data_IF_716484534815
#
_entry.id   IF_716484534815
#
_cell.length_a   1.000
_cell.length_b   1.000
_cell.length_c   1.000
_cell.angle_alpha   90.00
_cell.angle_beta   90.00
_cell.angle_gamma   90.00
#
_symmetry.space_group_name_H-M   'P 1'
#
loop_
_entity.id
_entity.type
_entity.pdbx_description
1 polymer ?
#
# COMPACT_ATOMS: atom_id res chain seq x y z
N UNK A 1 -27.20 22.21 0.80
CA UNK A 1 -27.72 22.45 1.52
C UNK A 1 -29.38 21.39 2.20
N UNK A 2 -29.23 20.89 1.32
CA UNK A 2 -30.74 20.13 0.85
C UNK A 2 -30.31 18.60 1.44
N UNK A 3 -29.40 18.04 1.79
CA UNK A 3 -29.34 16.59 1.74
C UNK A 3 -29.08 15.96 3.44
N UNK A 4 -28.79 17.29 4.42
CA UNK A 4 -28.50 17.00 5.77
C UNK A 4 -30.08 16.95 6.10
N UNK A 5 -31.28 15.98 6.10
CA UNK A 5 -32.30 15.84 7.22
C UNK A 5 -32.38 14.15 7.15
N UNK A 6 -31.38 13.65 7.44
CA UNK A 6 -31.83 11.95 7.95
C UNK A 6 -31.05 11.94 9.07
N UNK A 7 -32.27 12.21 10.40
CA UNK A 7 -32.25 11.75 11.23
C UNK A 7 -32.15 10.11 11.97
N UNK A 8 -31.72 9.73 11.16
CA UNK A 8 -31.93 7.75 11.55
C UNK A 8 -30.47 7.74 10.97
N UNK A 9 -29.33 8.40 10.80
CA UNK A 9 -28.02 7.55 10.65
C UNK A 9 -27.39 8.41 11.94
N UNK A 10 -27.32 9.33 12.85
CA UNK A 10 -26.84 9.39 13.74
C UNK A 10 -26.93 9.05 14.80
N UNK A 11 -28.66 7.96 15.09
CA UNK A 11 -28.67 7.15 16.35
C UNK A 11 -28.05 5.65 15.93
N UNK A 12 -27.38 5.41 14.74
CA UNK A 12 -26.95 4.21 14.22
C UNK A 12 -25.44 3.97 14.58
N UNK A 13 -24.88 5.62 14.06
CA UNK A 13 -23.78 5.57 14.60
C UNK A 13 -23.16 5.76 16.17
N UNK A 14 -23.66 6.49 16.83
CA UNK A 14 -23.87 6.21 18.72
C UNK A 14 -24.47 4.59 18.96
N UNK A 15 -25.41 4.29 18.68
CA UNK A 15 -25.37 2.87 19.00
C UNK A 15 -24.07 1.57 18.81
N UNK A 16 -23.59 1.66 17.33
CA UNK A 16 -22.27 1.45 16.96
C UNK A 16 -20.94 1.59 17.86
N UNK A 17 -20.88 3.03 18.04
CA UNK A 17 -20.03 3.61 18.89
C UNK A 17 -20.15 3.27 20.02
N UNK A 18 -21.33 3.08 20.92
CA UNK A 18 -21.85 2.54 22.32
C UNK A 18 -21.30 1.28 22.95
N UNK A 19 -21.37 0.30 21.45
CA UNK A 19 -21.46 -1.36 21.91
C UNK A 19 -19.89 -2.09 21.66
N UNK A 20 -18.83 -0.37 20.31
CA UNK A 20 -17.66 -1.16 20.36
C UNK A 20 -16.94 -0.12 20.95
N UNK A 21 -16.99 1.07 21.61
CA UNK A 21 -16.00 1.56 22.25
C UNK A 21 -14.83 0.58 23.07
N UNK A 22 -15.86 -0.60 23.99
CA UNK A 22 -15.35 -1.46 25.07
C UNK A 22 -13.90 -2.76 24.34
N UNK A 23 -14.53 -2.79 23.08
CA UNK A 23 -13.67 -3.80 22.11
C UNK A 23 -12.37 -2.96 21.32
N UNK A 24 -12.86 -1.50 20.89
CA UNK A 24 -12.17 -0.55 20.49
C UNK A 24 -10.73 -0.57 21.25
N UNK A 25 -11.49 0.31 22.75
CA UNK A 25 -10.39 0.23 23.71
C UNK A 25 -9.20 -0.75 24.19
N UNK A 26 -10.19 -2.47 23.54
CA UNK A 26 -9.11 -3.70 24.44
C UNK A 26 -8.25 -3.79 23.32
N UNK A 27 -8.60 -3.35 21.72
CA UNK A 27 -7.91 -4.02 20.71
C UNK A 27 -7.28 -2.99 20.06
N UNK A 28 -7.69 -1.69 20.42
CA UNK A 28 -6.66 -0.24 19.84
C UNK A 28 -5.37 -0.56 20.40
N UNK A 29 -4.56 -1.22 19.83
CA UNK A 29 -3.31 -1.22 19.97
C UNK A 29 -1.85 -1.38 19.03
N UNK A 30 -0.74 -1.22 19.12
CA UNK A 30 0.34 -1.34 18.34
C UNK A 30 0.47 -2.03 17.28
N UNK A 31 0.26 -2.37 15.84
CA UNK A 31 0.18 -3.39 15.26
C UNK A 31 0.60 -3.27 13.64
N UNK A 32 1.39 -4.32 12.79
CA UNK A 32 1.48 -4.16 11.67
C UNK A 32 0.43 -4.14 10.69
N UNK A 33 0.75 -3.31 9.81
CA UNK A 33 -0.14 -3.38 8.76
C UNK A 33 -0.15 -4.23 7.78
N UNK A 34 0.55 -5.56 7.87
CA UNK A 34 0.70 -6.56 7.15
C UNK A 34 0.47 -6.52 5.48
N UNK A 35 1.69 -5.52 5.72
CA UNK A 35 1.82 -5.35 3.79
C UNK A 35 3.29 -6.51 3.49
N UNK A 36 3.85 -7.11 4.68
CA UNK A 36 4.67 -8.54 4.11
C UNK A 36 4.01 -9.76 5.38
N UNK A 37 4.05 -10.53 5.44
CA UNK A 37 4.82 -11.56 6.46
C UNK A 37 6.12 -12.56 6.24
N UNK A 38 6.97 -12.76 6.92
CA UNK A 38 7.18 -11.24 8.12
C UNK A 38 7.40 -9.91 7.53
N UNK A 39 6.78 -9.18 8.57
CA UNK A 39 6.76 -7.68 8.63
C UNK A 39 8.50 -7.43 8.34
N UNK A 40 8.45 -5.72 7.77
CA UNK A 40 10.31 -5.10 7.79
C UNK A 40 10.63 -5.03 8.88
N UNK A 41 10.11 -5.02 10.15
CA UNK A 41 11.06 -4.53 11.07
C UNK A 41 11.82 -6.13 11.80
N UNK A 42 10.75 -6.87 11.48
CA UNK A 42 11.28 -8.36 11.76
C UNK A 42 11.94 -9.06 11.10
N UNK A 43 12.62 -8.60 9.65
CA UNK A 43 13.33 -9.07 8.64
C UNK A 43 14.98 -9.44 9.54
N UNK A 44 15.58 -10.25 9.03
CA UNK A 44 16.95 -10.96 9.77
C UNK A 44 18.01 -9.63 9.63
N UNK A 45 18.48 -9.36 11.01
CA UNK A 45 18.97 -8.07 11.20
C UNK A 45 20.29 -8.16 10.50
N UNK A 46 20.99 -9.42 10.73
CA UNK A 46 22.28 -9.63 9.73
C UNK A 46 21.95 -9.40 8.36
N UNK A 47 20.66 -9.32 7.48
CA UNK A 47 20.18 -9.24 6.11
C UNK A 47 19.90 -10.77 5.66
N UNK A 48 19.91 -9.98 4.03
CA UNK A 48 19.75 -11.73 3.81
C UNK A 48 20.98 -11.81 2.65
N UNK A 49 21.79 -13.20 2.43
CA UNK A 49 22.86 -13.01 1.52
C UNK A 49 22.20 -12.73 0.32
N UNK A 50 22.82 -11.68 -0.67
CA UNK A 50 22.39 -11.67 -1.98
C UNK A 50 22.38 -12.67 -2.84
N UNK A 51 23.08 -14.05 -3.15
CA UNK A 51 22.50 -15.10 -3.35
C UNK A 51 21.85 -15.72 -2.90
N UNK A 52 20.96 -15.79 -1.78
CA UNK A 52 19.93 -16.66 -1.34
C UNK A 52 18.59 -15.46 -2.20
N UNK A 53 18.41 -14.19 -2.00
CA UNK A 53 17.62 -13.59 -3.04
C UNK A 53 17.56 -13.68 -4.62
N UNK A 54 18.88 -13.53 -5.02
CA UNK A 54 19.00 -13.83 -6.11
C UNK A 54 18.36 -15.86 -6.31
N UNK A 55 18.52 -16.36 -6.10
CA UNK A 55 18.35 -17.81 -5.93
C UNK A 55 16.48 -18.21 -5.85
N UNK A 56 16.31 -17.57 -5.26
CA UNK A 56 14.69 -17.61 -4.70
C UNK A 56 14.05 -16.49 -5.62
N UNK A 57 14.40 -15.36 -6.18
CA UNK A 57 13.77 -14.72 -7.48
C UNK A 57 13.92 -16.04 -8.21
N UNK A 58 14.61 -16.06 -8.99
CA UNK A 58 15.28 -16.75 -9.98
C UNK A 58 14.04 -18.09 -9.63
N UNK A 59 14.06 -18.80 -8.72
CA UNK A 59 13.08 -19.83 -9.05
C UNK A 59 11.62 -19.28 -8.63
N UNK A 60 11.24 -18.23 -8.31
CA UNK A 60 9.77 -18.01 -8.68
C UNK A 60 9.49 -17.38 -9.59
N UNK A 61 10.59 -17.24 -10.40
CA UNK A 61 10.43 -16.30 -11.72
C UNK A 61 10.22 -17.62 -12.86
N UNK A 62 11.16 -19.00 -12.83
CA UNK A 62 10.62 -20.12 -13.35
C UNK A 62 9.62 -20.93 -13.35
N UNK A 63 8.56 -20.57 -11.98
CA UNK A 63 7.75 -21.25 -11.16
C UNK A 63 6.41 -20.63 -12.28
N UNK A 64 7.00 -19.04 -12.34
CA UNK A 64 5.47 -18.51 -12.46
C UNK A 64 5.39 -17.54 -13.62
N UNK A 65 6.97 -17.32 -14.09
CA UNK A 65 6.79 -16.44 -15.49
C UNK A 65 5.67 -16.52 -16.53
N UNK A 66 5.68 -17.88 -16.84
CA UNK A 66 5.30 -17.88 -17.75
C UNK A 66 3.05 -18.18 -17.99
N UNK A 67 3.02 -18.25 -17.02
CA UNK A 67 1.72 -18.54 -16.25
C UNK A 67 1.25 -17.08 -16.12
N UNK A 68 1.72 -16.81 -15.11
CA UNK A 68 1.62 -15.74 -14.03
C UNK A 68 2.23 -14.41 -14.40
N UNK A 69 3.10 -14.01 -15.03
CA UNK A 69 4.11 -12.98 -15.02
C UNK A 69 4.53 -12.53 -14.06
N UNK A 70 5.60 -11.26 -14.33
CA UNK A 70 5.95 -10.68 -12.66
C UNK A 70 5.29 -9.34 -12.69
N UNK A 71 5.41 -8.98 -11.63
CA UNK A 71 5.17 -7.62 -11.26
C UNK A 71 6.60 -6.79 -11.21
N UNK A 72 6.64 -5.28 -11.51
CA UNK A 72 7.32 -4.47 -11.45
C UNK A 72 7.04 -3.37 -10.19
N UNK A 73 7.80 -2.59 -9.51
CA UNK A 73 7.87 -1.84 -8.46
C UNK A 73 9.05 -1.36 -9.11
N UNK A 74 9.04 0.21 -9.33
CA UNK A 74 9.85 1.02 -9.88
C UNK A 74 9.75 2.42 -8.50
N UNK A 75 10.91 2.60 -7.84
CA UNK A 75 10.90 3.14 -6.61
C UNK A 75 11.56 4.83 -7.08
N UNK A 76 10.60 5.76 -7.51
CA UNK A 76 11.27 7.10 -7.93
C UNK A 76 11.27 8.03 -7.21
N UNK A 77 12.68 8.42 -6.31
CA UNK A 77 12.51 9.06 -5.30
C UNK A 77 12.45 10.61 -4.73
N UNK A 78 12.75 11.59 -6.37
CA UNK A 78 12.07 12.65 -5.94
C UNK A 78 11.26 13.50 -5.76
N UNK A 79 10.97 14.63 -4.80
CA UNK A 79 9.76 15.25 -5.01
C UNK A 79 10.06 16.95 -4.77
N UNK A 80 9.87 17.93 -5.22
CA UNK A 80 10.41 19.28 -5.49
C UNK A 80 9.99 20.01 -4.29
N UNK A 81 9.33 19.13 -3.47
CA UNK A 81 8.83 20.12 -2.01
C UNK A 81 8.68 18.34 -0.76
N UNK A 82 8.87 19.22 0.61
CA UNK A 82 8.71 18.25 1.66
C UNK A 82 7.03 18.23 2.21
N UNK A 83 6.36 17.02 1.91
CA UNK A 83 4.99 17.10 2.89
C UNK A 83 5.64 16.91 3.84
N UNK A 84 4.87 17.20 5.12
CA UNK A 84 5.30 17.34 6.25
C UNK A 84 4.92 15.80 7.08
N UNK A 85 3.79 15.17 6.75
CA UNK A 85 3.03 14.19 7.14
C UNK A 85 3.83 12.94 6.42
N UNK A 86 4.51 12.84 5.01
CA UNK A 86 4.95 11.76 4.49
C UNK A 86 6.61 10.98 5.07
N UNK A 87 5.79 9.82 5.40
CA UNK A 87 6.86 9.18 5.77
C UNK A 87 7.68 8.11 4.62
N UNK A 88 7.69 8.22 3.41
CA UNK A 88 7.96 7.96 2.10
C UNK A 88 9.27 8.29 2.21
N UNK A 89 10.49 7.28 1.48
CA UNK A 89 12.26 7.36 1.18
C UNK A 89 12.06 8.09 -0.14
N UNK A 90 12.52 9.63 0.21
CA UNK A 90 12.71 10.41 -0.81
C UNK A 90 13.55 11.18 -0.62
N UNK A 91 13.97 12.28 -1.73
CA UNK A 91 15.23 13.05 -2.05
C UNK A 91 14.30 14.73 -2.53
N UNK A 92 14.06 15.29 -1.52
CA UNK A 92 13.79 16.72 -1.88
C UNK A 92 14.94 17.35 -2.63
N UNK A 93 14.59 17.78 -3.97
CA UNK A 93 15.58 18.58 -5.04
C UNK A 93 14.29 19.14 -5.88
N UNK A 94 15.08 20.39 -6.77
CA UNK A 94 14.36 21.37 -8.01
C UNK A 94 15.00 21.01 -8.94
N UNK A 95 15.91 20.19 -8.75
CA UNK A 95 17.29 19.70 -9.85
C UNK A 95 16.71 18.67 -11.06
N UNK A 96 16.73 18.53 -11.78
CA UNK A 96 16.10 17.90 -13.03
C UNK A 96 17.41 17.11 -13.81
N UNK A 97 18.25 17.14 -13.36
CA UNK A 97 19.83 16.77 -13.85
C UNK A 97 19.78 15.03 -13.28
N UNK A 98 18.97 15.56 -11.96
CA UNK A 98 19.32 14.18 -11.40
C UNK A 98 18.51 12.86 -11.94
N UNK A 99 17.44 13.14 -13.19
CA UNK A 99 17.11 12.41 -13.50
C UNK A 99 17.35 11.29 -14.61
N UNK A 100 18.24 11.89 -15.31
CA UNK A 100 18.78 11.04 -16.41
C UNK A 100 19.90 10.25 -15.91
N UNK A 101 20.31 10.53 -14.61
CA UNK A 101 21.71 9.52 -14.42
C UNK A 101 20.56 8.02 -13.33
N UNK A 102 19.64 8.51 -12.87
CA UNK A 102 18.81 7.82 -11.62
C UNK A 102 17.92 6.55 -13.01
N UNK A 103 17.59 7.30 -13.96
CA UNK A 103 16.98 6.27 -15.04
C UNK A 103 18.01 5.02 -15.31
N UNK A 104 18.98 5.50 -15.80
CA UNK A 104 20.21 4.44 -16.30
C UNK A 104 20.56 3.56 -15.35
N UNK A 105 20.30 4.14 -13.82
CA UNK A 105 20.86 3.08 -12.86
C UNK A 105 19.81 1.92 -12.57
N UNK A 106 18.35 2.53 -12.75
CA UNK A 106 17.51 1.28 -13.06
C UNK A 106 16.95 0.71 -14.38
N UNK A 107 17.64 0.94 -15.16
CA UNK A 107 17.85 0.41 -16.84
C UNK A 107 18.88 -0.62 -16.61
N UNK A 108 19.37 -0.16 -15.58
CA UNK A 108 21.25 -1.32 -15.67
C UNK A 108 20.91 -2.51 -14.52
N UNK A 109 19.91 -1.75 -13.12
CA UNK A 109 19.45 -2.71 -12.25
C UNK A 109 18.66 -3.66 -13.30
N UNK A 110 17.81 -3.17 -13.65
CA UNK A 110 16.93 -4.39 -14.66
C UNK A 110 17.64 -5.01 -15.21
N UNK A 111 18.61 -4.45 -15.99
CA UNK A 111 19.41 -5.73 -17.25
C UNK A 111 19.56 -6.73 -16.09
N UNK A 112 20.50 -6.46 -14.85
CA UNK A 112 20.90 -7.39 -14.39
C UNK A 112 19.78 -8.97 -13.93
N UNK A 113 18.64 -7.98 -13.92
CA UNK A 113 17.81 -9.36 -12.87
C UNK A 113 17.18 -9.69 -14.54
N UNK A 114 17.26 -9.01 -16.32
CA UNK A 114 17.30 -10.11 -16.95
C UNK A 114 18.02 -10.70 -17.21
N UNK A 115 19.32 -10.16 -16.97
CA UNK A 115 20.48 -11.96 -16.91
C UNK A 115 20.49 -12.77 -16.16
N UNK A 116 20.05 -12.69 -15.05
CA UNK A 116 19.49 -13.81 -14.18
C UNK A 116 18.64 -14.52 -14.86
N UNK A 117 17.98 -14.18 -15.20
CA UNK A 117 16.24 -15.07 -15.51
C UNK A 117 16.86 -16.28 -16.39
N UNK A 118 17.93 -15.36 -17.27
CA UNK A 118 18.06 -16.34 -18.66
C UNK A 118 16.80 -16.36 -19.88
N UNK A 119 15.89 -15.97 -19.34
CA UNK A 119 14.44 -15.98 -20.29
C UNK A 119 13.88 -14.30 -20.38
N UNK A 120 12.88 -14.47 -21.20
CA UNK A 120 12.22 -13.38 -21.43
C UNK A 120 11.22 -12.51 -20.18
N UNK A 121 11.22 -11.89 -19.30
CA UNK A 121 10.34 -11.53 -18.43
C UNK A 121 9.06 -11.28 -18.85
N UNK A 122 7.60 -11.65 -18.31
CA UNK A 122 6.62 -11.63 -19.04
C UNK A 122 6.04 -10.63 -17.94
N UNK A 123 5.66 -8.87 -18.23
CA UNK A 123 5.55 -8.32 -17.39
C UNK A 123 3.89 -8.06 -17.17
N UNK A 124 3.54 -8.56 -15.51
CA UNK A 124 1.95 -8.38 -15.67
C UNK A 124 1.55 -7.04 -14.78
N UNK A 125 2.39 -6.68 -14.04
CA UNK A 125 2.19 -5.59 -13.44
C UNK A 125 3.42 -4.43 -13.37
N UNK A 126 3.30 -3.07 -13.59
CA UNK A 126 4.22 -2.00 -13.58
C UNK A 126 3.52 -0.93 -12.00
N UNK A 127 4.13 -0.54 -11.26
CA UNK A 127 3.98 0.36 -10.82
C UNK A 127 4.94 1.28 -10.30
N UNK A 128 4.82 2.48 -10.30
CA UNK A 128 5.74 3.73 -10.23
C UNK A 128 5.31 4.43 -9.10
N UNK A 129 5.70 4.24 -8.35
CA UNK A 129 6.04 4.69 -6.44
C UNK A 129 7.02 5.84 -6.15
N UNK A 130 7.51 6.18 -4.54
CA UNK A 130 8.32 6.45 -3.91
C UNK A 130 8.31 7.96 -3.73
N UNK A 131 8.75 8.65 -3.98
CA UNK A 131 8.68 10.33 -3.67
C UNK A 131 7.69 10.45 -4.67
N UNK A 132 8.00 11.39 -6.03
CA UNK A 132 6.73 11.63 -6.57
C UNK A 132 7.07 11.35 -8.69
N UNK A 133 6.41 9.96 -9.09
CA UNK A 133 6.70 9.55 -10.16
C UNK A 133 6.74 10.89 -11.40
N UNK A 134 5.83 11.87 -11.28
CA UNK A 134 5.26 12.73 -12.04
C UNK A 134 6.40 13.89 -12.19
N UNK A 135 7.63 14.02 -10.97
CA UNK A 135 8.40 15.20 -11.04
C UNK A 135 9.79 14.61 -12.23
N UNK A 136 9.65 13.60 -12.67
CA UNK A 136 10.59 12.92 -14.07
C UNK A 136 9.68 13.61 -15.33
N UNK A 137 10.44 14.01 -15.98
CA UNK A 137 9.78 14.74 -17.26
C UNK A 137 8.83 13.46 -17.74
N UNK A 138 8.07 13.98 -18.65
CA UNK A 138 7.06 12.54 -19.44
C UNK A 138 8.61 12.09 -20.74
N UNK A 139 8.84 12.65 -20.75
CA UNK A 139 10.37 11.91 -21.93
C UNK A 139 11.24 11.52 -21.43
N UNK A 140 11.48 11.60 -19.46
CA UNK A 140 12.18 10.52 -19.24
C UNK A 140 11.47 9.20 -18.91
N UNK A 141 9.80 9.31 -18.29
CA UNK A 141 9.21 8.25 -17.47
C UNK A 141 8.72 7.49 -19.21
N UNK A 142 8.72 7.80 -20.66
CA UNK A 142 9.10 7.18 -21.89
C UNK A 142 10.08 6.19 -22.01
N UNK A 143 11.49 6.99 -21.83
CA UNK A 143 12.36 6.19 -21.94
C UNK A 143 12.77 5.11 -20.72
N UNK A 144 12.33 5.56 -19.55
CA UNK A 144 12.34 4.68 -18.55
C UNK A 144 11.47 3.46 -19.09
N UNK A 145 10.25 3.41 -19.44
CA UNK A 145 9.20 2.31 -19.44
C UNK A 145 9.88 1.84 -20.55
N UNK A 146 10.19 2.50 -21.76
CA UNK A 146 10.50 1.85 -22.72
C UNK A 146 11.23 1.11 -23.15
N UNK A 147 12.52 1.63 -22.21
CA UNK A 147 14.13 0.71 -21.87
C UNK A 147 13.68 -0.52 -21.22
N UNK A 148 12.40 -0.90 -20.08
CA UNK A 148 11.90 -1.96 -19.32
C UNK A 148 11.45 -2.99 -20.25
N UNK A 149 10.55 -2.38 -21.37
CA UNK A 149 9.80 -2.71 -22.00
C UNK A 149 10.67 -3.51 -23.72
N UNK A 150 11.62 -2.98 -23.63
CA UNK A 150 12.06 -3.35 -24.84
C UNK A 150 13.19 -4.38 -24.48
N UNK A 151 12.98 -5.34 -23.84
CA UNK A 151 14.00 -6.41 -23.11
C UNK A 151 12.66 -7.62 -22.11
N UNK A 152 11.66 -6.84 -22.11
CA UNK A 152 10.41 -7.99 -21.57
C UNK A 152 8.94 -8.01 -22.78
N UNK A 153 7.97 -8.72 -22.77
CA UNK A 153 6.81 -8.70 -23.03
C UNK A 153 6.04 -8.10 -21.75
N UNK A 154 4.75 -7.71 -22.43
CA UNK A 154 3.50 -7.83 -21.60
C UNK A 154 2.90 -8.16 -21.14
N UNK A 155 2.01 -9.00 -20.18
CA UNK A 155 0.82 -10.07 -20.07
C UNK A 155 -0.37 -9.88 -20.73
N UNK A 156 -0.81 -10.26 -21.56
CA UNK A 156 -2.26 -10.22 -22.29
C UNK A 156 -2.73 -9.05 -21.40
N UNK A 157 -3.26 -9.81 -19.78
CA UNK A 157 -3.90 -8.48 -18.97
C UNK A 157 -2.70 -7.71 -18.10
N UNK A 158 -1.96 -7.31 -18.78
CA UNK A 158 -1.56 -6.42 -17.70
C UNK A 158 -1.94 -5.11 -17.42
N UNK A 159 -1.16 -4.84 -16.20
CA UNK A 159 -2.51 -3.84 -15.45
C UNK A 159 -0.85 -2.89 -15.00
N UNK A 160 -0.86 -1.61 -15.69
CA UNK A 160 0.39 -0.57 -15.61
C UNK A 160 -0.49 0.95 -14.57
N UNK A 161 0.73 0.99 -12.94
CA UNK A 161 -0.36 2.27 -12.17
C UNK A 161 0.51 2.93 -12.24
N UNK A 162 0.68 4.24 -11.58
CA UNK A 162 1.66 5.40 -11.12
C UNK A 162 1.07 6.12 -10.15
N UNK A 163 2.08 6.48 -9.19
CA UNK A 163 0.96 7.84 -8.42
C UNK A 163 1.60 8.86 -8.74
N UNK A 164 0.09 9.79 -8.93
CA UNK A 164 0.19 11.08 -9.47
C UNK A 164 0.57 12.50 -8.46
N UNK A 165 1.32 13.37 -8.54
CA UNK A 165 1.05 14.74 -7.73
C UNK A 165 0.31 16.17 -8.60
N UNK A 166 -1.30 16.12 -7.82
CA UNK A 166 -1.92 17.13 -8.99
C UNK A 166 -1.43 18.16 -9.48
N UNK A 167 -0.43 19.25 -9.06
CA UNK A 167 0.40 20.11 -9.18
C UNK A 167 1.52 19.41 -10.02
N UNK A 168 2.24 18.44 -10.25
CA UNK A 168 3.14 18.49 -11.02
C UNK A 168 2.78 17.32 -12.22
N UNK A 169 1.52 16.82 -12.56
CA UNK A 169 1.20 15.59 -12.87
C UNK A 169 0.47 16.65 -14.70
N UNK A 170 0.89 16.46 -15.26
CA UNK A 170 0.85 17.28 -16.56
C UNK A 170 -0.26 16.20 -17.69
N UNK A 171 -1.22 16.86 -18.62
CA UNK A 171 -1.70 16.22 -19.64
C UNK A 171 -1.03 15.32 -20.50
N UNK A 172 0.37 15.78 -20.43
CA UNK A 172 1.29 15.28 -21.52
C UNK A 172 2.24 13.62 -20.85
N UNK A 173 2.09 14.26 -19.50
CA UNK A 173 2.86 12.84 -18.79
C UNK A 173 1.63 11.52 -18.51
N UNK A 174 -0.03 12.03 -18.45
CA UNK A 174 -0.98 10.72 -18.36
C UNK A 174 -0.69 10.39 -20.01
N UNK A 175 -0.49 11.11 -20.96
CA UNK A 175 -1.25 10.35 -22.23
C UNK A 175 0.86 9.57 -22.48
N UNK A 176 1.72 10.14 -22.39
CA UNK A 176 2.90 9.56 -22.25
C UNK A 176 2.61 8.41 -21.87
N UNK A 177 2.37 8.19 -20.17
CA UNK A 177 2.26 6.89 -19.99
C UNK A 177 0.99 5.91 -20.50
N UNK A 178 -0.27 6.61 -20.63
CA UNK A 178 -0.93 5.74 -21.65
C UNK A 178 -0.65 5.12 -22.89
N UNK A 179 -0.15 5.93 -23.65
CA UNK A 179 0.35 4.99 -24.85
C UNK A 179 1.80 4.12 -24.30
N UNK A 180 2.00 3.91 -23.48
CA UNK A 180 2.88 2.74 -22.68
C UNK A 180 2.13 1.53 -22.18
N UNK A 181 1.08 1.70 -22.23
CA UNK A 181 0.21 0.65 -21.52
C UNK A 181 -0.46 0.62 -20.03
N UNK A 182 -0.23 2.45 -19.07
CA UNK A 182 -0.56 2.43 -17.81
C UNK A 182 -2.15 2.78 -18.02
N UNK A 183 -3.16 2.31 -17.35
CA UNK A 183 -4.73 2.30 -17.44
C UNK A 183 -4.85 2.61 -16.10
N UNK A 184 -4.05 2.88 -14.76
CA UNK A 184 -4.41 3.19 -13.75
C UNK A 184 -3.62 4.43 -13.13
N UNK A 185 -4.16 5.24 -11.94
CA UNK A 185 -3.51 6.23 -11.87
C UNK A 185 -3.64 6.49 -10.22
N UNK A 186 -3.20 6.68 -9.07
CA UNK A 186 -3.71 7.53 -8.61
C UNK A 186 -2.37 9.14 -7.68
N UNK A 187 -3.66 9.80 -7.50
CA UNK A 187 -3.84 11.26 -7.02
C UNK A 187 -3.45 11.10 -5.72
N UNK A 188 -2.72 11.69 -5.17
CA UNK A 188 -2.40 12.13 -3.67
C UNK A 188 -3.31 13.37 -3.91
N UNK A 189 -4.15 13.38 -3.08
CA UNK A 189 -5.15 14.61 -2.75
C UNK A 189 -5.13 15.05 -0.92
N UNK A 190 -5.09 14.29 0.05
CA UNK A 190 -4.91 14.39 1.19
C UNK A 190 -6.44 14.82 1.86
N UNK A 191 -6.21 16.39 1.57
CA UNK A 191 -7.29 16.83 2.62
C UNK A 191 -7.50 18.14 1.06
N UNK A 192 -8.64 18.41 1.48
CA UNK A 192 -9.16 20.30 0.29
C UNK A 192 -9.19 21.00 1.51
N UNK A 193 -9.33 21.06 2.51
CA UNK A 193 -9.37 22.24 3.54
C UNK A 193 -7.98 22.80 3.51
N UNK A 194 -7.68 24.23 3.42
CA UNK A 194 -6.52 24.76 3.33
C UNK A 194 -5.71 25.44 4.74
N UNK A 195 -6.30 25.15 5.99
CA UNK A 195 -5.64 25.09 7.07
C UNK A 195 -4.76 23.62 7.16
N UNK A 196 -5.61 22.66 7.12
CA UNK A 196 -4.89 21.17 7.04
C UNK A 196 -3.46 21.69 5.74
N UNK A 197 -3.93 21.99 5.04
CA UNK A 197 -3.14 21.64 3.39
C UNK A 197 -1.81 22.05 3.93
N UNK A 198 -1.95 23.56 4.90
CA UNK A 198 -0.89 24.59 5.14
C UNK A 198 -0.22 23.73 6.38
N UNK A 199 -0.99 22.83 6.89
CA UNK A 199 -0.38 22.28 8.29
C UNK A 199 0.61 21.08 7.36
N UNK A 200 0.23 20.49 6.66
CA UNK A 200 1.10 19.20 6.39
C UNK A 200 1.81 19.84 5.12
N UNK A 201 2.03 21.28 5.00
CA UNK A 201 2.68 21.86 4.19
C UNK A 201 2.76 21.56 2.17
N UNK A 202 1.63 21.25 1.99
CA UNK A 202 0.99 20.76 0.61
C UNK A 202 -0.23 21.61 0.38
N UNK A 203 -0.04 22.51 -0.18
CA UNK A 203 -1.05 23.63 -0.77
C UNK A 203 -1.45 22.59 -2.35
N UNK A 204 -2.81 21.90 -2.66
CA UNK A 204 -3.41 21.98 -3.33
C UNK A 204 -4.65 22.11 -3.90
N UNK A 205 -4.81 23.29 -5.08
CA UNK A 205 -6.09 23.56 -5.62
C UNK A 205 -7.12 22.39 -5.95
N UNK A 206 -8.45 22.56 -5.65
CA UNK A 206 -9.35 21.47 -5.91
C UNK A 206 -9.20 21.33 -7.71
N UNK A 207 -9.19 22.80 -8.31
CA UNK A 207 -8.72 23.02 -9.85
C UNK A 207 -7.70 21.62 -10.15
N UNK A 208 -6.58 21.65 -9.55
CA UNK A 208 -5.55 20.76 -9.90
C UNK A 208 -6.35 19.53 -9.92
N UNK A 209 -6.29 18.79 -9.03
CA UNK A 209 -6.90 17.80 -8.87
C UNK A 209 -8.15 17.37 -9.94
N UNK A 210 -9.19 18.13 -9.65
CA UNK A 210 -10.49 18.27 -11.02
C UNK A 210 -9.50 17.64 -12.67
N UNK A 211 -8.19 18.77 -12.85
CA UNK A 211 -8.16 19.33 -14.18
C UNK A 211 -6.89 17.46 -14.67
N UNK A 212 -6.41 16.76 -13.32
CA UNK A 212 -5.50 15.66 -13.27
C UNK A 212 -6.62 14.29 -13.43
N UNK A 213 -7.58 14.64 -12.87
CA UNK A 213 -8.96 13.67 -12.73
C UNK A 213 -9.56 13.55 -14.55
N UNK A 214 -9.83 15.05 -14.75
CA UNK A 214 -10.62 14.90 -16.20
C UNK A 214 -9.66 14.61 -17.39
N UNK A 215 -8.16 14.85 -17.45
CA UNK A 215 -7.81 14.60 -18.25
C UNK A 215 -7.72 13.59 -18.52
N UNK A 216 -7.21 12.01 -17.19
CA UNK A 216 -7.12 10.99 -17.28
C UNK A 216 -8.28 10.38 -17.75
N UNK A 217 -9.59 11.13 -17.65
CA UNK A 217 -10.58 10.10 -17.59
C UNK A 217 -10.82 10.34 -19.59
N UNK A 218 -10.52 11.51 -20.20
CA UNK A 218 -10.19 12.20 -21.52
C UNK A 218 -9.16 10.96 -22.38
N UNK A 219 -8.03 10.64 -21.71
CA UNK A 219 -7.14 10.10 -22.41
C UNK A 219 -7.85 8.36 -22.31
N UNK A 220 -8.44 8.15 -21.23
CA UNK A 220 -8.78 6.75 -21.20
C UNK A 220 -8.83 5.79 -19.98
N UNK A 221 -7.66 6.54 -18.73
CA UNK A 221 -7.58 5.65 -17.78
C UNK A 221 -8.79 4.82 -17.47
N UNK A 222 -8.75 3.51 -17.23
CA UNK A 222 -9.51 2.90 -16.48
C UNK A 222 -10.37 2.66 -15.35
N UNK A 223 -8.83 3.00 -14.19
CA UNK A 223 -8.87 3.58 -12.88
C UNK A 223 -8.57 4.45 -12.26
N UNK A 224 -9.28 5.50 -11.84
CA UNK A 224 -8.39 6.75 -11.47
C UNK A 224 -9.03 6.30 -9.49
N UNK A 225 -7.49 6.79 -9.03
CA UNK A 225 -7.45 6.68 -7.13
C UNK A 225 -7.13 7.95 -6.84
N UNK A 226 -8.23 8.64 -6.41
CA UNK A 226 -7.91 9.37 -4.62
C UNK A 226 -7.25 8.98 -3.46
N UNK A 227 -6.25 9.41 -3.12
CA UNK A 227 -5.62 9.18 -1.84
C UNK A 227 -5.88 10.17 -0.71
N UNK A 228 -7.02 10.11 0.51
CA UNK A 228 -7.44 10.64 1.13
C UNK A 228 -6.75 10.36 2.53
N UNK A 229 -6.51 11.43 3.36
CA UNK A 229 -5.99 11.15 4.87
C UNK A 229 -6.75 11.88 5.85
N UNK A 230 -7.08 10.63 7.11
CA UNK A 230 -8.05 11.03 7.81
C UNK A 230 -6.72 11.18 8.99
N UNK A 231 -7.25 11.86 9.93
CA UNK A 231 -6.10 12.45 11.60
C UNK A 231 -5.16 13.37 11.36
N UNK A 232 -4.98 14.09 10.16
CA UNK A 232 -4.16 15.19 9.79
C UNK A 232 -4.51 16.74 11.17
N UNK A 233 -3.10 16.91 11.06
CA UNK A 233 -3.02 18.22 11.98
C UNK A 233 -4.15 18.90 11.76
N UNK A 234 -4.91 19.38 12.57
CA UNK A 234 -6.20 20.63 12.61
C UNK A 234 -7.62 19.65 11.78
N UNK A 235 -7.82 18.99 11.36
CA UNK A 235 -8.72 18.57 10.58
C UNK A 235 -9.44 18.05 11.66
N UNK A 236 -11.07 19.06 11.20
CA UNK A 236 -11.86 18.27 12.09
C UNK A 236 -13.25 17.88 10.93
N UNK A 237 -14.23 16.82 11.56
CA UNK A 237 -15.11 15.99 11.22
C UNK A 237 -15.53 16.86 9.76
N UNK A 238 -15.82 18.19 9.87
CA UNK A 238 -16.44 19.39 8.77
C UNK A 238 -15.61 19.14 7.84
N UNK A 239 -13.98 19.50 8.27
CA UNK A 239 -13.07 18.60 6.98
C UNK A 239 -13.03 17.35 6.06
N UNK A 240 -12.99 16.68 6.83
CA UNK A 240 -13.62 15.61 6.22
C UNK A 240 -14.71 14.56 5.44
N UNK A 241 -15.88 15.19 5.72
CA UNK A 241 -16.59 15.32 5.04
C UNK A 241 -16.82 16.13 3.87
N UNK A 242 -16.37 17.68 3.83
CA UNK A 242 -16.01 17.96 2.46
C UNK A 242 -15.11 17.91 1.73
N UNK A 243 -14.20 16.95 2.07
CA UNK A 243 -12.76 16.48 1.98
C UNK A 243 -13.56 15.24 0.75
N UNK A 244 -14.40 14.41 1.38
CA UNK A 244 -15.12 13.18 0.52
C UNK A 244 -16.03 13.76 -0.13
N UNK A 245 -16.73 14.75 -0.15
CA UNK A 245 -17.99 15.56 -1.41
C UNK A 245 -17.35 15.99 -2.06
N UNK A 246 -16.15 16.73 -2.07
CA UNK A 246 -15.64 17.19 -2.98
C UNK A 246 -14.74 16.00 -3.80
N UNK A 247 -14.15 14.70 -3.29
CA UNK A 247 -14.37 14.10 -4.23
C UNK A 247 -14.66 13.35 -4.74
N UNK A 248 -16.11 13.07 -4.22
CA UNK A 248 -17.31 12.36 -4.89
C UNK A 248 -17.43 13.34 -6.18
N UNK A 249 -17.58 14.49 -6.27
CA UNK A 249 -17.89 15.33 -7.28
C UNK A 249 -17.13 15.22 -8.76
N UNK A 250 -16.18 14.74 -8.46
CA UNK A 250 -14.84 13.89 -9.28
C UNK A 250 -14.99 12.58 -9.60
N UNK A 251 -15.64 11.90 -8.76
CA UNK A 251 -16.07 10.69 -8.87
C UNK A 251 -14.85 9.58 -9.20
N UNK A 252 -13.76 9.64 -8.73
CA UNK A 252 -12.65 8.34 -8.91
C UNK A 252 -13.40 7.26 -8.60
N UNK A 253 -12.66 5.80 -9.30
CA UNK A 253 -12.74 4.62 -9.37
C UNK A 253 -12.30 4.26 -7.54
N UNK A 254 -11.41 4.67 -7.81
CA UNK A 254 -11.00 4.17 -6.17
C UNK A 254 -10.92 5.24 -5.23
N UNK A 255 -11.20 5.15 -3.99
CA UNK A 255 -10.43 5.93 -2.88
C UNK A 255 -9.53 5.31 -2.29
N UNK A 256 -8.82 5.64 -1.57
CA UNK A 256 -7.75 5.01 0.00
C UNK A 256 -7.83 5.76 1.18
N UNK A 257 -8.67 5.73 1.42
CA UNK A 257 -8.41 6.91 2.75
C UNK A 257 -8.13 6.28 3.86
N UNK A 258 -6.23 6.99 4.07
CA UNK A 258 -5.62 6.39 5.02
C UNK A 258 -5.87 7.16 6.50
N UNK A 259 -5.27 6.36 7.40
CA UNK A 259 -5.26 7.25 8.80
C UNK A 259 -3.63 7.45 8.68
N UNK A 260 -3.74 8.44 9.13
CA UNK A 260 -2.77 9.36 9.26
C UNK A 260 -1.36 8.54 10.66
N UNK A 261 -0.33 7.84 10.50
CA UNK A 261 0.46 7.31 11.47
C UNK A 261 1.51 8.29 11.67
N UNK A 262 1.12 9.26 13.31
CA UNK A 262 2.25 10.01 13.49
C UNK A 262 3.36 9.20 14.09
N UNK A 263 4.76 9.13 13.41
CA UNK A 263 5.85 8.62 13.89
C UNK A 263 6.90 9.53 13.86
N UNK A 264 7.48 10.41 14.59
CA UNK A 264 8.38 11.61 14.44
C UNK A 264 9.47 11.28 14.96
N UNK A 265 9.64 9.99 15.70
CA UNK A 265 10.97 9.58 15.81
C UNK A 265 11.67 8.22 14.85
N UNK A 266 10.94 8.19 14.07
CA UNK A 266 11.29 7.36 12.65
C UNK A 266 12.42 8.16 12.10
N UNK A 267 13.15 7.83 12.44
CA UNK A 267 14.56 8.55 11.33
C UNK A 267 14.46 8.98 9.76
N UNK A 268 14.30 10.37 9.51
CA UNK A 268 14.63 10.04 7.91
C UNK A 268 12.92 10.47 7.40
N UNK A 269 11.90 10.41 8.43
CA UNK A 269 10.33 11.16 8.38
C UNK A 269 10.29 12.29 8.16
N UNK A 270 9.29 13.13 7.48
CA UNK A 270 9.29 14.64 7.64
C UNK A 270 8.42 14.89 8.31
N UNK A 271 7.87 14.48 9.31
CA UNK A 271 6.77 15.23 10.59
C UNK A 271 7.83 16.51 11.51
N UNK A 272 7.14 17.23 11.15
CA UNK A 272 7.20 18.37 11.47
C UNK A 272 6.09 19.69 11.50
N UNK A 273 6.73 20.94 12.44
CA UNK A 273 5.83 21.77 12.13
C UNK A 273 4.51 22.22 12.71
N UNK A 274 3.51 20.80 13.46
CA UNK A 274 2.66 21.03 14.52
C UNK A 274 3.29 19.55 16.12
N UNK A 275 2.62 19.68 16.89
CA UNK A 275 2.36 18.77 17.99
C UNK A 275 1.85 17.92 17.89
N UNK A 276 1.82 16.96 18.80
CA UNK A 276 1.47 16.04 18.85
C UNK A 276 -0.87 16.09 19.56
N UNK A 277 -0.77 17.45 20.21
CA UNK A 277 -1.65 18.12 20.63
C UNK A 277 -2.61 18.62 19.56
N UNK A 278 -2.06 19.12 18.34
CA UNK A 278 -2.36 19.52 17.04
C UNK A 278 -3.24 18.31 16.07
N UNK A 279 -3.30 17.06 16.97
CA UNK A 279 -3.51 15.97 16.37
C UNK A 279 -5.42 15.32 17.06
N UNK A 280 -5.83 14.92 16.51
CA UNK A 280 -7.33 14.18 16.38
C UNK A 280 -6.85 13.17 17.84
N UNK A 281 -7.65 13.43 18.92
CA UNK A 281 -7.11 12.25 20.20
C UNK A 281 -7.75 11.21 19.30
N UNK A 282 -7.53 9.65 19.35
CA UNK A 282 -7.93 8.55 19.48
C UNK A 282 -9.61 8.60 19.19
N UNK A 283 -10.18 8.98 20.00
CA UNK A 283 -11.78 8.49 19.74
C UNK A 283 -12.61 9.71 18.47
N UNK A 284 -12.13 10.60 18.70
CA UNK A 284 -11.99 11.85 17.34
C UNK A 284 -11.68 11.40 16.31
N UNK A 285 -10.25 10.88 16.05
CA UNK A 285 -9.69 10.03 14.82
C UNK A 285 -10.53 9.08 14.22
N UNK A 286 -11.33 8.17 15.17
CA UNK A 286 -11.86 6.96 15.22
C UNK A 286 -13.33 7.68 14.39
N UNK A 287 -13.71 8.58 14.96
CA UNK A 287 -14.86 9.15 14.54
C UNK A 287 -14.83 9.72 13.04
N UNK A 288 -13.52 10.27 12.84
CA UNK A 288 -13.35 10.51 11.70
C UNK A 288 -13.58 9.14 10.55
N UNK A 289 -13.28 8.24 11.02
CA UNK A 289 -12.78 6.91 9.98
C UNK A 289 -14.33 6.71 9.86
N UNK A 290 -15.06 6.33 10.67
CA UNK A 290 -16.52 5.65 10.51
C UNK A 290 -17.63 6.81 9.98
N UNK A 291 -17.48 7.79 10.28
CA UNK A 291 -18.50 9.04 9.61
C UNK A 291 -17.83 8.93 8.01
N UNK A 292 -16.75 9.04 7.81
CA UNK A 292 -16.04 8.93 6.23
C UNK A 292 -16.16 7.98 5.62
N UNK A 293 -16.23 7.05 6.26
CA UNK A 293 -16.56 5.30 5.95
C UNK A 293 -18.04 5.39 5.39
N UNK A 294 -19.08 6.06 6.15
CA UNK A 294 -20.82 6.07 5.71
C UNK A 294 -20.64 6.77 4.84
N UNK A 295 -20.20 7.76 5.14
CA UNK A 295 -20.13 8.99 3.34
C UNK A 295 -20.13 8.30 2.20
N UNK A 296 -18.87 7.45 2.01
CA UNK A 296 -18.31 6.83 0.92
C UNK A 296 -19.01 5.44 1.01
N UNK A 297 -19.94 4.86 1.61
CA UNK A 297 -20.70 3.73 0.95
C UNK A 297 -21.98 4.56 1.45
N UNK A 298 -22.77 5.83 1.55
CA UNK A 298 -23.53 6.39 1.17
C UNK A 298 -23.68 7.16 -0.33
N UNK A 299 -22.13 7.18 -0.72
CA UNK A 299 -21.77 7.82 -2.44
C UNK A 299 -21.49 5.98 -3.42
N UNK A 300 -21.81 5.49 -2.90
CA UNK A 300 -21.76 4.42 -3.43
C UNK A 300 -20.29 3.57 -3.81
N UNK A 301 -19.59 3.88 -2.95
CA UNK A 301 -18.04 2.77 -2.51
C UNK A 301 -18.43 1.46 -1.50
N UNK A 302 -17.69 0.80 -2.23
CA UNK A 302 -17.69 -0.48 -1.32
C UNK A 302 -16.42 -0.24 -0.49
N UNK A 303 -16.18 -0.85 0.44
CA UNK A 303 -15.06 -1.21 1.82
C UNK A 303 -14.50 -2.29 0.96
N UNK A 304 -13.43 -2.58 0.58
CA UNK A 304 -12.68 -3.39 -0.16
C UNK A 304 -11.66 -4.28 1.30
N UNK A 305 -11.57 -3.64 1.82
CA UNK A 305 -10.44 -3.62 3.13
C UNK A 305 -9.65 -2.64 3.51
N UNK A 306 -9.62 -2.83 4.68
CA UNK A 306 -8.84 -1.47 5.45
C UNK A 306 -9.13 -0.06 5.37
N UNK A 307 -8.09 0.54 4.50
CA UNK A 307 -8.60 2.19 4.47
C UNK A 307 -8.59 2.07 2.51
N UNK A 308 -9.40 0.95 1.77
CA UNK A 308 -9.74 0.79 0.67
C UNK A 308 -10.88 1.14 0.31
N UNK A 309 -11.19 1.68 -0.42
CA UNK A 309 -12.70 1.79 -1.09
C UNK A 309 -12.74 1.81 -2.72
N UNK A 310 -13.91 1.06 -3.17
CA UNK A 310 -13.69 1.13 -4.72
C UNK A 310 -15.24 0.78 -5.24
N UNK A 311 -15.67 1.69 -6.22
CA UNK A 311 -16.40 1.62 -7.08
C UNK A 311 -16.87 -0.15 -7.74
N UNK A 312 -18.21 -0.39 -7.72
CA UNK A 312 -18.86 -2.26 -7.86
C UNK A 312 -17.89 -2.41 -9.36
N UNK A 313 -17.83 -1.41 -10.22
CA UNK A 313 -17.17 -1.65 -11.38
C UNK A 313 -15.51 -1.58 -11.93
N UNK A 314 -15.36 -1.44 -10.50
CA UNK A 314 -13.51 -1.29 -10.30
C UNK A 314 -12.89 -2.92 -10.54
N UNK A 315 -11.56 -2.89 -10.96
CA UNK A 315 -11.15 -4.13 -10.91
C UNK A 315 -10.74 -4.82 -9.69
N UNK A 316 -10.31 -3.94 -8.64
CA UNK A 316 -9.94 -4.10 -7.34
C UNK A 316 -11.53 -4.98 -6.65
N UNK A 317 -12.68 -3.98 -6.62
CA UNK A 317 -14.09 -4.68 -6.02
C UNK A 317 -14.57 -5.83 -6.93
N UNK A 318 -14.31 -6.41 -8.19
CA UNK A 318 -14.47 -7.74 -8.75
C UNK A 318 -13.76 -8.75 -8.51
N UNK A 319 -12.19 -8.30 -7.94
CA UNK A 319 -11.33 -9.40 -7.28
C UNK A 319 -11.28 -9.65 -6.29
N UNK A 320 -12.67 -8.75 -5.00
CA UNK A 320 -12.82 -9.12 -3.82
C UNK A 320 -13.64 -10.51 -4.13
N UNK A 321 -14.93 -10.21 -4.91
CA UNK A 321 -15.92 -10.71 -5.29
C UNK A 321 -15.54 -12.09 -5.80
N UNK A 322 -14.65 -12.34 -6.97
CA UNK A 322 -13.94 -13.69 -7.34
C UNK A 322 -12.69 -14.26 -6.72
N UNK A 323 -12.58 -13.61 -5.03
CA UNK A 323 -11.76 -14.33 -4.72
C UNK A 323 -9.82 -14.13 -4.84
N UNK A 324 -10.03 -13.02 -5.74
CA UNK A 324 -8.89 -13.17 -6.30
C UNK A 324 -8.25 -11.67 -5.66
N UNK A 325 -8.37 -10.93 -5.17
CA UNK A 325 -8.24 -9.98 -4.28
C UNK A 325 -6.54 -10.48 -3.12
N UNK A 326 -5.67 -9.53 -4.11
CA UNK A 326 -4.27 -9.80 -3.23
C UNK A 326 -3.55 -8.80 -2.42
N UNK A 327 -2.74 -8.79 -1.45
CA UNK A 327 -2.51 -7.67 -1.04
C UNK A 327 -0.60 -8.11 -0.90
N UNK A 328 0.46 -6.98 -1.67
CA UNK A 328 1.49 -6.91 -0.76
C UNK A 328 2.18 -5.30 -0.45
N UNK A 329 3.04 -5.10 -0.36
CA UNK A 329 3.70 -3.68 0.16
C UNK A 329 3.17 -2.34 0.08
N UNK A 330 2.41 -2.84 -1.55
CA UNK A 330 1.99 -1.34 -2.93
C UNK A 330 0.53 -1.58 -1.83
N UNK A 331 0.26 -2.59 -1.57
CA UNK A 331 -1.48 -2.21 -0.40
C UNK A 331 -2.21 -3.45 -1.11
N UNK A 332 -3.66 -3.46 -1.47
CA UNK A 332 -4.28 -4.13 -2.22
C UNK A 332 -4.79 -4.41 -3.98
N UNK A 333 -3.83 -5.38 -4.69
CA UNK A 333 -3.87 -5.64 -6.25
C UNK A 333 -4.93 -6.74 -6.47
N UNK A 334 -5.69 -6.07 -7.84
CA UNK A 334 -6.51 -7.29 -8.38
C UNK A 334 -5.59 -8.46 -8.82
N UNK A 335 -4.46 -8.23 -8.91
CA UNK A 335 -3.39 -9.32 -9.35
C UNK A 335 -2.47 -9.98 -8.78
N UNK A 336 -2.01 -11.27 -8.78
CA UNK A 336 -0.92 -11.82 -8.07
C UNK A 336 -0.09 -12.33 -8.42
N UNK A 337 0.75 -11.79 -8.72
CA UNK A 337 2.38 -12.63 -9.09
C UNK A 337 3.07 -13.34 -7.86
N UNK A 338 3.83 -14.41 -8.20
CA UNK A 338 4.56 -15.13 -7.22
C UNK A 338 5.83 -14.13 -7.39
N UNK A 339 6.41 -13.56 -7.95
CA UNK A 339 7.76 -12.56 -8.01
C UNK A 339 7.11 -10.90 -7.76
N UNK A 340 7.84 -10.23 -7.51
CA UNK A 340 7.67 -8.96 -7.47
C UNK A 340 9.39 -8.33 -7.04
N UNK A 341 9.79 -7.77 -8.49
CA UNK A 341 10.89 -7.37 -8.55
C UNK A 341 10.72 -5.97 -8.38
N UNK A 342 11.58 -5.19 -7.19
CA UNK A 342 11.85 -3.69 -6.32
C UNK A 342 12.90 -3.20 -7.52
N UNK A 343 12.75 -2.10 -7.94
CA UNK A 343 13.65 -1.38 -9.08
C UNK A 343 13.69 -0.38 -8.33
N UNK A 344 15.25 0.33 -8.34
CA UNK A 344 15.78 1.98 -7.76
C UNK A 344 15.84 1.72 -5.94
N UNK A 345 16.80 2.72 -5.48
CA UNK A 345 16.57 2.75 -4.23
C UNK A 345 15.34 2.56 -2.98
N UNK A 346 15.70 1.75 -2.10
CA UNK A 346 14.86 1.58 -1.04
C UNK A 346 13.73 0.80 -1.55
N UNK A 347 13.71 0.34 -2.82
CA UNK A 347 12.41 -0.58 -3.22
C UNK A 347 12.06 -1.57 -2.46
N UNK A 348 11.56 -2.43 -2.31
CA UNK A 348 11.17 -3.63 -1.57
C UNK A 348 10.99 -4.60 -3.11
N UNK A 349 11.05 -5.92 -2.92
CA UNK A 349 10.73 -6.75 -4.01
C UNK A 349 10.36 -7.90 -2.93
N UNK A 350 9.50 -9.07 -3.30
CA UNK A 350 9.21 -10.32 -3.19
C UNK A 350 8.80 -11.42 -3.85
N UNK A 351 9.93 -12.34 -3.40
CA UNK A 351 10.10 -13.42 -4.50
C UNK A 351 9.14 -14.74 -3.93
N UNK A 352 7.83 -14.24 -3.37
CA UNK A 352 7.40 -15.37 -2.59
C UNK A 352 7.91 -16.30 -1.42
N UNK A 353 9.12 -16.67 -1.57
CA UNK A 353 10.32 -17.11 -0.59
C UNK A 353 11.34 -16.09 0.29
N UNK A 354 11.70 -15.56 -0.75
CA UNK A 354 11.87 -14.26 0.05
C UNK A 354 11.76 -13.01 -0.13
N UNK A 355 12.04 -11.99 1.07
CA UNK A 355 12.14 -10.32 1.03
C UNK A 355 13.31 -10.17 0.79
N UNK A 356 13.37 -8.94 -0.19
CA UNK A 356 15.12 -8.03 -0.23
C UNK A 356 14.38 -6.29 -0.13
N UNK A 357 14.88 -5.99 -0.04
CA UNK A 357 15.02 -4.13 0.15
C UNK A 357 16.61 -3.20 -0.40
N UNK A 358 16.35 -2.41 -1.39
CA UNK A 358 17.48 -2.02 -1.89
C UNK A 358 17.88 -0.79 -0.80
N UNK A 359 19.51 -0.82 -1.08
CA UNK A 359 19.70 0.63 -0.32
C UNK A 359 18.92 1.78 -0.34
N UNK A 360 19.10 2.74 0.76
CA UNK A 360 18.29 3.83 1.24
C UNK A 360 18.85 5.05 0.58
N UNK A 361 19.81 5.38 -0.45
CA UNK A 361 20.47 6.05 -0.74
C UNK A 361 20.81 6.48 -2.26
N UNK A 362 20.30 7.22 -2.70
CA UNK A 362 20.67 8.05 -4.52
C UNK A 362 21.87 7.03 -4.77
N UNK A 363 23.12 8.05 -3.98
CA UNK A 363 24.62 7.91 -4.53
C UNK A 363 24.91 6.19 -4.34
N UNK A 364 24.61 5.26 -3.17
CA UNK A 364 25.09 3.99 -2.42
C UNK A 364 24.13 3.40 -3.81
N UNK A 365 23.12 4.08 -4.40
CA UNK A 365 22.19 3.32 -5.05
C UNK A 365 23.15 2.82 -6.90
N UNK A 366 23.44 3.93 -6.93
CA UNK A 366 24.17 4.90 -8.40
C UNK A 366 25.11 4.02 -8.20
N UNK A 367 26.00 4.12 -7.22
CA UNK A 367 27.62 3.36 -7.27
C UNK A 367 27.57 2.08 -7.38
N UNK A 368 26.67 1.31 -6.61
CA UNK A 368 26.83 -0.19 -6.60
C UNK A 368 26.05 -0.61 -8.15
N UNK A 369 25.38 -0.21 -7.98
CA UNK A 369 24.63 -0.87 -9.89
C UNK A 369 25.53 -0.65 -10.64
N UNK A 370 26.23 1.00 -10.70
CA UNK A 370 27.20 1.18 -11.46
C UNK A 370 28.18 0.21 -12.02
N UNK A 371 28.55 -0.13 -10.93
CA UNK A 371 29.86 -1.51 -10.84
C UNK A 371 28.63 -3.16 -11.17
N UNK A 372 27.79 -2.98 -11.76
CA UNK A 372 27.57 -4.41 -12.19
C UNK A 372 27.14 -5.09 -10.86
N UNK A 373 26.77 -4.84 -9.63
CA UNK A 373 25.97 -5.50 -8.24
C UNK A 373 24.76 -4.72 -7.93
N UNK A 374 24.08 -6.15 -7.35
CA UNK A 374 22.53 -5.84 -7.04
C UNK A 374 22.53 -4.81 -5.69
N UNK A 375 21.78 -3.76 -5.60
CA UNK A 375 21.92 -2.72 -4.48
C UNK A 375 21.27 -3.37 -3.44
N UNK A 376 20.98 -4.70 -3.69
CA UNK A 376 20.24 -5.39 -2.05
C UNK A 376 21.11 -5.09 -0.84
N UNK A 377 20.59 -4.78 0.31
CA UNK A 377 20.72 -4.73 1.52
C UNK A 377 20.69 -5.12 2.71
N UNK A 378 19.31 -5.50 2.80
CA UNK A 378 17.99 -6.21 3.49
C UNK A 378 17.38 -6.91 3.29
N UNK A 379 16.89 -7.90 3.78
CA UNK A 379 16.03 -9.14 3.38
C UNK A 379 15.66 -10.17 4.10
N UNK A 380 15.02 -10.99 3.76
CA UNK A 380 14.38 -11.98 4.60
C UNK A 380 14.20 -13.37 3.82
N UNK A 381 14.73 -14.52 4.51
CA UNK A 381 14.72 -15.52 3.23
C UNK A 381 13.45 -16.54 4.39
N UNK A 382 12.11 -16.99 3.80
CA UNK A 382 11.91 -17.35 4.37
C UNK A 382 11.01 -18.82 4.71
N UNK A 383 11.10 -19.32 6.64
CA UNK A 383 11.44 -20.49 6.37
C UNK A 383 9.53 -21.36 6.34
N UNK A 384 9.63 -22.72 6.24
CA UNK A 384 8.45 -23.33 5.56
C UNK A 384 6.96 -22.94 6.64
N UNK A 385 7.69 -22.49 7.90
CA UNK A 385 6.49 -22.46 8.46
C UNK A 385 5.96 -20.50 8.66
N UNK A 386 6.78 -19.92 8.01
CA UNK A 386 7.00 -18.43 7.65
C UNK A 386 5.21 -18.26 6.47
N UNK A 387 5.63 -19.32 5.58
CA UNK A 387 5.16 -19.51 4.44
C UNK A 387 3.58 -19.99 4.62
N UNK A 388 3.79 -20.36 5.21
CA UNK A 388 2.17 -21.03 6.23
C UNK A 388 1.41 -20.12 6.66
N UNK A 389 2.17 -19.35 7.88
CA UNK A 389 1.53 -18.60 8.51
C UNK A 389 1.44 -17.12 7.41
N UNK A 390 2.24 -16.34 6.23
CA UNK A 390 1.83 -15.86 5.71
C UNK A 390 0.79 -16.17 4.56
N UNK A 391 0.35 -17.68 4.29
CA UNK A 391 -0.71 -17.77 3.47
C UNK A 391 -1.90 -17.28 4.29
N UNK A 392 -1.83 -17.73 5.60
CA UNK A 392 -3.32 -17.35 6.36
C UNK A 392 -3.31 -16.11 6.58
N UNK A 393 -2.44 -15.08 6.63
CA UNK A 393 -2.23 -13.94 7.24
C UNK A 393 -2.85 -13.33 6.06
N UNK A 394 -2.50 -13.55 4.84
CA UNK A 394 -2.79 -12.87 3.20
C UNK A 394 -4.31 -13.31 2.95
N UNK A 395 -4.62 -14.55 3.36
CA UNK A 395 -6.46 -14.92 3.62
C UNK A 395 -6.96 -13.90 4.70
N UNK A 396 -6.71 -13.97 5.20
CA UNK A 396 -7.50 -13.01 6.02
C UNK A 396 -7.27 -11.53 6.16
N UNK A 397 -6.59 -10.78 5.58
CA UNK A 397 -6.62 -9.42 5.12
C UNK A 397 -7.49 -9.52 3.67
N UNK A 398 -7.57 -10.55 2.71
CA UNK A 398 -7.92 -9.94 1.53
C UNK A 398 -9.14 -10.47 1.49
N UNK A 399 -9.46 -11.53 2.18
CA UNK A 399 -11.03 -12.24 2.27
C UNK A 399 -11.51 -12.84 3.44
N UNK A 400 -10.89 -11.98 4.52
CA UNK A 400 -11.81 -12.22 5.58
C UNK A 400 -12.19 -13.73 6.15
N UNK A 401 -11.56 -14.87 5.94
CA UNK A 401 -11.56 -16.44 6.12
C UNK A 401 -10.03 -17.15 5.86
N UNK A 402 -9.91 -17.96 6.39
CA UNK A 402 -8.78 -18.49 5.79
C UNK A 402 -9.27 -20.19 6.42
N UNK A 403 -8.62 -21.33 5.39
CA UNK A 403 -8.61 -22.88 5.77
C UNK A 403 -7.61 -23.24 5.88
N UNK A 404 -7.16 -24.51 6.91
CA UNK A 404 -6.31 -24.70 6.74
C UNK A 404 -6.65 -26.31 6.43
N UNK A 405 -5.10 -27.11 6.10
CA UNK A 405 -5.15 -28.58 5.64
C UNK A 405 -4.80 -29.15 6.85
N UNK A 406 -5.02 -30.44 6.95
CA UNK A 406 -4.63 -31.60 8.32
C UNK A 406 -3.30 -31.70 8.07
N UNK A 407 -2.36 -30.96 7.12
CA UNK A 407 -0.65 -30.95 7.31
C UNK A 407 -0.05 -29.93 8.06
N UNK A 408 -1.11 -28.92 8.08
CA UNK A 408 -0.86 -27.50 8.63
C UNK A 408 -0.93 -27.48 9.88
N UNK A 409 -2.00 -28.80 10.51
CA UNK A 409 -2.82 -28.71 11.70
C UNK A 409 -1.39 -29.37 12.52
N UNK A 410 0.13 -29.89 11.98
CA UNK A 410 1.31 -30.52 12.43
C UNK A 410 1.79 -29.27 12.93
N UNK A 411 2.00 -28.61 12.31
CA UNK A 411 2.46 -27.37 12.68
C UNK A 411 2.40 -26.52 14.48
N UNK A 412 3.03 -27.17 15.30
CA UNK A 412 2.76 -26.45 16.87
C UNK A 412 2.45 -24.82 17.01
N UNK A 413 2.52 -24.06 15.96
CA UNK A 413 3.08 -22.61 15.45
C UNK A 413 1.06 -22.17 15.33
N UNK A 414 0.64 -23.12 14.35
CA UNK A 414 -0.71 -22.90 14.02
C UNK A 414 -1.48 -23.20 14.95
N UNK A 415 -1.54 -24.07 15.88
CA UNK A 415 -2.09 -24.33 17.01
C UNK A 415 -1.72 -23.08 18.24
N UNK A 416 -0.37 -22.80 18.12
CA UNK A 416 -0.54 -21.84 18.95
C UNK A 416 -1.02 -20.44 18.86
N UNK A 417 -1.38 -19.74 17.93
CA UNK A 417 -2.08 -19.26 16.76
C UNK A 417 -3.34 -19.27 17.09
N UNK A 418 -3.67 -20.52 16.91
CA UNK A 418 -5.45 -20.60 17.23
C UNK A 418 -6.08 -20.31 18.23
N UNK A 419 -4.87 -20.85 19.40
CA UNK A 419 -5.13 -20.76 20.74
C UNK A 419 -5.27 -19.08 21.68
N UNK A 420 -4.37 -18.12 20.22
CA UNK A 420 -4.55 -17.12 21.02
C UNK A 420 -5.95 -16.37 20.87
N UNK A 421 -7.12 -16.81 19.85
CA UNK A 421 -8.02 -16.27 19.03
C UNK A 421 -9.17 -16.94 19.50
N UNK A 422 -9.06 -18.03 20.90
CA UNK A 422 -10.05 -18.16 21.80
C UNK A 422 -10.81 -16.76 22.23
N UNK A 423 -10.01 -15.70 22.90
CA UNK A 423 -10.90 -14.67 23.41
C UNK A 423 -11.28 -13.60 22.61
N UNK A 424 -10.57 -13.48 21.47
CA UNK A 424 -10.76 -13.10 20.10
C UNK A 424 -12.97 -13.59 19.50
N UNK A 425 -12.75 -14.65 20.01
CA UNK A 425 -14.02 -15.56 19.32
C UNK A 425 -14.80 -14.87 20.59
N UNK A 426 -14.59 -15.33 22.08
CA UNK A 426 -15.35 -15.13 22.80
C UNK A 426 -16.36 -13.56 22.26
N UNK A 427 -15.74 -12.62 21.82
CA UNK A 427 -15.40 -11.19 21.98
C UNK A 427 -16.54 -11.18 20.53
N UNK A 428 -16.81 -12.18 20.13
CA UNK A 428 -17.62 -11.98 18.61
C UNK A 428 -16.88 -11.52 17.54
N UNK A 429 -15.31 -11.28 17.19
CA UNK A 429 -14.71 -10.87 16.08
C UNK A 429 -14.18 -11.54 15.31
N UNK A 430 -14.41 -13.06 15.43
CA UNK A 430 -14.25 -14.35 14.65
C UNK A 430 -15.12 -15.11 15.03
N UNK A 431 -15.17 -16.30 14.01
CA UNK A 431 -15.83 -17.55 14.18
C UNK A 431 -14.67 -18.92 13.51
N UNK A 432 -14.27 -19.35 14.83
CA UNK A 432 -13.36 -20.95 14.21
C UNK A 432 -14.07 -22.14 14.15
N UNK A 433 -13.79 -22.79 12.74
CA UNK A 433 -14.33 -23.92 12.27
C UNK A 433 -13.61 -25.40 11.97
N UNK A 434 -14.20 -26.12 12.07
CA UNK A 434 -13.07 -27.55 11.94
C UNK A 434 -11.64 -27.21 11.20
N UNK A 435 -12.07 -26.68 10.21
CA UNK A 435 -10.84 -26.48 9.19
C UNK A 435 -10.35 -25.16 8.48
N UNK A 436 -10.66 -24.10 9.60
CA UNK A 436 -10.95 -22.53 9.17
C UNK A 436 -11.46 -21.71 9.87
N UNK A 437 -11.64 -20.30 9.65
CA UNK A 437 -12.11 -19.02 10.10
C UNK A 437 -12.76 -18.19 9.33
N UNK A 438 -13.71 -17.60 10.11
CA UNK A 438 -14.35 -16.43 8.96
C UNK A 438 -14.35 -15.12 9.87
N UNK A 439 -14.08 -14.00 9.48
CA UNK A 439 -14.46 -12.88 10.43
C UNK A 439 -15.57 -12.46 9.64
N UNK A 440 -16.49 -11.63 10.56
CA UNK A 440 -18.18 -11.14 10.22
C UNK A 440 -17.35 -9.88 9.67
N UNK A 441 -18.31 -9.48 9.33
CA UNK A 441 -18.73 -7.60 8.75
C UNK A 441 -18.19 -6.91 9.68
N UNK A 442 -18.81 -6.97 10.47
CA UNK A 442 -18.63 -6.05 12.15
C UNK A 442 -17.41 -5.63 12.76
N UNK A 443 -16.65 -7.03 12.22
CA UNK A 443 -15.35 -7.55 13.17
C UNK A 443 -14.29 -6.65 12.17
N UNK A 444 -14.22 -6.43 10.94
CA UNK A 444 -13.27 -5.92 9.75
C UNK A 444 -12.25 -4.75 10.24
N UNK A 445 -12.74 -4.32 11.29
CA UNK A 445 -11.86 -3.05 11.82
C UNK A 445 -10.93 -3.90 12.63
N UNK A 446 -10.80 -5.21 13.14
CA UNK A 446 -9.98 -5.57 14.09
C UNK A 446 -9.13 -6.63 13.37
N UNK A 447 -9.43 -6.82 12.11
CA UNK A 447 -8.47 -7.64 11.03
C UNK A 447 -7.20 -7.79 11.50
N UNK A 448 -6.29 -6.78 11.56
CA UNK A 448 -4.96 -6.71 11.80
C UNK A 448 -4.49 -7.39 13.20
N UNK A 449 -5.49 -6.99 14.07
CA UNK A 449 -5.46 -7.86 15.69
C UNK A 449 -5.50 -9.78 15.15
N UNK A 450 -6.45 -9.84 14.54
CA UNK A 450 -7.07 -11.58 14.15
C UNK A 450 -5.26 -11.99 13.51
N UNK A 451 -4.32 -11.17 12.50
CA UNK A 451 -3.18 -11.55 12.00
C UNK A 451 -2.90 -11.21 13.29
N UNK A 452 -2.35 -10.72 13.85
CA UNK A 452 -1.16 -10.53 15.27
C UNK A 452 -1.53 -12.04 15.67
N UNK A 453 -2.17 -12.39 15.82
CA UNK A 453 -2.63 -13.66 16.39
C UNK A 453 -1.80 -14.94 15.91
N UNK A 454 -1.83 -14.83 14.17
CA UNK A 454 -0.75 -15.59 13.68
C UNK A 454 0.59 -15.49 13.65
N UNK A 455 1.28 -13.68 13.97
CA UNK A 455 2.51 -13.46 13.69
C UNK A 455 3.26 -13.64 15.08
N UNK A 456 3.99 -15.09 14.66
CA UNK A 456 5.19 -15.67 15.51
C UNK A 456 6.43 -14.89 15.73
N UNK A 457 6.51 -13.80 15.11
CA UNK A 457 7.69 -13.27 14.79
C UNK A 457 7.62 -12.01 16.19
N UNK A 458 6.43 -11.67 15.77
CA UNK A 458 5.49 -10.44 16.55
C UNK A 458 5.68 -10.67 18.07
N UNK A 459 5.03 -11.86 18.13
CA UNK A 459 5.21 -13.08 19.93
C UNK A 459 6.16 -12.79 20.50
N UNK A 460 7.09 -13.52 19.77
CA UNK A 460 8.46 -13.96 20.05
C UNK A 460 9.25 -12.43 20.61
N UNK A 461 9.15 -11.50 19.62
CA UNK A 461 10.12 -10.23 19.46
C UNK A 461 9.32 -8.88 19.94
N UNK A 462 8.76 -8.97 21.15
CA UNK A 462 7.30 -7.96 21.68
C UNK A 462 7.74 -7.15 21.59
N UNK A 463 7.69 -5.67 20.92
CA UNK A 463 8.55 -3.97 20.70
C UNK A 463 8.56 -3.64 22.13
N UNK A 464 9.79 -3.27 22.62
CA UNK A 464 10.12 -2.56 24.03
C UNK A 464 9.86 -1.00 23.35
N UNK A 465 9.76 -0.71 22.21
CA UNK A 465 9.37 0.99 21.59
C UNK A 465 8.25 0.81 20.87
N UNK A 466 7.33 1.59 20.35
CA UNK A 466 6.58 2.05 19.38
C UNK A 466 6.76 1.66 17.92
N UNK A 467 6.79 0.61 17.19
CA UNK A 467 7.10 0.82 16.25
C UNK A 467 6.08 0.84 15.14
N UNK A 468 5.14 0.19 15.53
CA UNK A 468 3.62 0.38 14.80
C UNK A 468 2.97 1.47 15.09
N UNK A 469 2.16 1.88 14.43
CA UNK A 469 0.72 2.49 14.32
C UNK A 469 -0.25 2.10 15.01
N UNK A 470 -1.16 2.72 15.66
CA UNK A 470 -2.47 1.76 16.27
C UNK A 470 -3.18 1.01 15.17
N UNK A 471 -4.16 -0.14 15.88
CA UNK A 471 -4.89 -0.98 14.71
C UNK A 471 -6.12 -0.47 14.45
N UNK A 472 -6.99 0.00 15.22
CA UNK A 472 -8.32 0.09 15.30
C UNK A 472 -8.51 2.16 14.95
#
# INVERSE_FOLDING_TARGET
LSFIKRTTGFTFVEEFLGMNNLLIRKYNIPGPRYTSYPTVPFWNKEGIAQHDWLRTAKQSFDESNEAEGISLYIHLPFCESLCTFCACHKRITKRHEVENPYIEAVLKEWQLYVDLFEETPIIREIHLGGGTPTFFSAFNLNRLISGVLSVSKKHEKHEFSFEGHPNNTSKVHLQTLFDLGFTRVSFGVQDYNEKVQKAIHRMQPFENVKNVTEWAREIGYTSISHDLVFGLPFQTLEDVLFTIEKSNELRPDRIAFYSYAHVPWVKGVGQRGYDEKDLPADEVKRSLYETGKQLLEDCGYVEIGMDHFALKTDSLYLSTVSKKLHRNFMGYSANKTQLMVGLGMSSIADSWYSFAQNVKTVKEYQDLVGKGEFPVFKGHLLSPEDLIIRKHILNIMCHFETSWEAIEMQFPELQTALSRLEEMEKDGLLEIHENGLSVPEKARPFVRNICMAFDLLLQKNKPQTNLFSKTV
#
